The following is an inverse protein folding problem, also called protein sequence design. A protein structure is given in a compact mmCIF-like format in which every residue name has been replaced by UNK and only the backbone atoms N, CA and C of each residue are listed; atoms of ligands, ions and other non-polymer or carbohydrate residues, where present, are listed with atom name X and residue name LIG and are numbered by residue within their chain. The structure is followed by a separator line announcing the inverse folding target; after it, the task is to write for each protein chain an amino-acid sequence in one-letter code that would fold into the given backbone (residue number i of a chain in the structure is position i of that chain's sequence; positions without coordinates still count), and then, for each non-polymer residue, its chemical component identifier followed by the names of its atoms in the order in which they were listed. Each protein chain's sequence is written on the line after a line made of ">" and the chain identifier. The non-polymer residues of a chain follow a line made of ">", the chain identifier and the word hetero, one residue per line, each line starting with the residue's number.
data_IF_820463318634
#
_entry.id   IF_820463318634
#
_cell.length_a   1.000
_cell.length_b   1.000
_cell.length_c   1.000
_cell.angle_alpha   90.00
_cell.angle_beta   90.00
_cell.angle_gamma   90.00
#
_symmetry.space_group_name_H-M   'P 1'
#
loop_
_entity.id
_entity.type
_entity.pdbx_description
1 polymer ?
#
# COMPACT_ATOMS: atom_id res chain seq x y z
N UNK A 1 12.99 -3.80 5.96
CA UNK A 1 11.65 -5.02 6.69
C UNK A 1 11.04 -6.06 5.62
N UNK A 2 11.77 -7.04 5.66
CA UNK A 2 11.54 -8.08 6.03
C UNK A 2 10.32 -8.68 5.59
N UNK A 3 10.37 -9.53 4.82
CA UNK A 3 9.77 -10.50 3.71
C UNK A 3 8.72 -11.41 4.87
N UNK A 4 7.48 -11.32 4.26
CA UNK A 4 6.34 -12.50 4.85
C UNK A 4 6.14 -11.63 6.37
N UNK A 5 5.37 -11.10 6.26
CA UNK A 5 4.92 -10.35 7.92
C UNK A 5 3.77 -9.77 8.05
N UNK A 6 3.05 -9.70 9.36
CA UNK A 6 2.22 -9.27 9.57
C UNK A 6 2.40 -8.10 10.85
N UNK A 7 2.40 -6.59 10.58
CA UNK A 7 2.81 -5.11 10.87
C UNK A 7 1.82 -4.75 12.14
N UNK A 8 2.28 -4.89 12.84
CA UNK A 8 1.00 -3.66 14.30
C UNK A 8 1.50 -2.10 14.15
N UNK A 9 1.00 -1.11 14.24
CA UNK A 9 0.89 0.58 14.14
C UNK A 9 -0.02 0.92 14.61
N UNK A 10 0.19 2.77 14.27
CA UNK A 10 -0.82 3.26 14.79
C UNK A 10 -2.02 2.79 13.93
N UNK A 11 -3.12 3.64 14.41
CA UNK A 11 -4.59 3.57 13.57
C UNK A 11 -4.20 3.98 12.05
N UNK A 12 -4.15 3.57 11.42
CA UNK A 12 -4.72 4.15 9.72
C UNK A 12 -5.08 5.42 9.44
N UNK A 13 -4.15 6.64 9.02
CA UNK A 13 -4.78 8.07 8.77
C UNK A 13 -5.44 7.44 7.71
N UNK A 14 -6.98 8.35 7.20
CA UNK A 14 -7.42 8.30 5.67
C UNK A 14 -6.58 9.17 4.84
N UNK A 15 -6.09 8.60 3.73
CA UNK A 15 -5.63 9.40 2.37
C UNK A 15 -6.27 9.41 1.42
N UNK A 16 -7.78 9.13 1.33
CA UNK A 16 -8.68 9.50 -0.04
C UNK A 16 -9.33 8.07 -0.20
N UNK A 17 -10.10 8.11 -1.25
CA UNK A 17 -10.67 7.27 -1.76
C UNK A 17 -10.89 7.48 -3.65
N UNK A 18 -11.01 6.49 -4.28
CA UNK A 18 -11.16 6.18 -5.99
C UNK A 18 -12.04 4.91 -6.28
N UNK A 19 -12.31 5.32 -7.54
CA UNK A 19 -13.43 4.33 -8.08
C UNK A 19 -12.45 3.88 -8.82
N UNK A 20 -12.89 2.46 -8.66
CA UNK A 20 -11.86 0.94 -9.11
C UNK A 20 -11.81 1.34 -11.05
N UNK A 21 -12.58 1.45 -11.78
CA UNK A 21 -12.76 1.39 -12.98
C UNK A 21 -14.08 2.12 -13.69
N UNK A 22 -13.75 2.59 -14.45
CA UNK A 22 -15.50 2.56 -15.24
C UNK A 22 -16.45 1.49 -15.52
N UNK A 23 -16.21 0.23 -15.17
CA UNK A 23 -17.33 -0.74 -15.55
C UNK A 23 -18.00 -1.20 -13.96
N UNK A 24 -16.91 -1.14 -13.03
CA UNK A 24 -16.83 -1.60 -11.69
C UNK A 24 -17.69 -0.18 -10.86
N UNK A 25 -18.65 -0.77 -9.87
CA UNK A 25 -19.34 0.24 -8.51
C UNK A 25 -18.17 0.33 -7.29
N UNK A 26 -16.91 -1.05 -7.24
CA UNK A 26 -16.27 -0.81 -6.69
C UNK A 26 -15.58 0.97 -5.90
N UNK A 27 -15.20 0.88 -4.76
CA UNK A 27 -14.76 1.68 -4.30
C UNK A 27 -13.53 1.41 -3.50
N UNK A 28 -12.21 1.79 -3.80
CA UNK A 28 -10.95 1.80 -3.28
C UNK A 28 -10.61 3.02 -2.05
N UNK A 29 -10.14 2.83 -0.98
CA UNK A 29 -10.04 3.47 0.00
C UNK A 29 -8.77 3.46 0.38
N UNK A 30 -8.39 4.53 0.50
CA UNK A 30 -6.97 4.38 0.93
C UNK A 30 -6.55 4.98 2.70
N UNK A 31 -5.22 4.73 2.99
CA UNK A 31 -4.79 4.61 4.29
C UNK A 31 -3.45 4.39 4.18
N UNK A 32 -2.79 5.42 5.36
CA UNK A 32 -1.57 5.33 5.64
C UNK A 32 -1.04 4.95 7.13
N UNK A 33 -0.96 3.77 7.15
CA UNK A 33 -0.55 3.51 8.91
C UNK A 33 1.12 3.94 9.00
N UNK A 34 1.37 4.50 9.81
CA UNK A 34 2.96 4.79 10.51
C UNK A 34 3.04 4.05 12.11
N UNK A 35 4.75 4.00 12.12
CA UNK A 35 5.03 3.91 13.28
C UNK A 35 4.69 1.96 13.36
N UNK A 36 4.72 1.35 12.33
CA UNK A 36 4.79 0.12 12.36
C UNK A 36 6.30 -0.85 12.46
N UNK A 37 5.60 -2.02 13.37
CA UNK A 37 6.57 -2.87 13.70
C UNK A 37 6.18 -4.01 13.24
N UNK A 38 7.15 -4.75 13.40
CA UNK A 38 6.98 -6.99 12.52
C UNK A 38 6.51 -7.42 14.02
N UNK A 39 5.45 -8.10 13.88
CA UNK A 39 4.48 -8.63 15.32
C UNK A 39 4.98 -10.29 14.92
N UNK A 40 4.63 -10.59 13.71
CA UNK A 40 4.35 -12.26 13.17
C UNK A 40 5.24 -12.77 12.04
N UNK A 41 4.67 -13.93 11.21
CA UNK A 41 4.80 -14.04 9.89
C UNK A 41 3.47 -13.53 9.44
N UNK A 42 3.47 -13.26 7.97
CA UNK A 42 1.67 -13.52 7.22
C UNK A 42 1.30 -14.91 7.56
N UNK A 43 -0.14 -14.61 7.78
CA UNK A 43 -1.14 -16.00 7.89
C UNK A 43 -1.95 -15.26 6.94
N UNK A 44 -1.92 -16.06 5.68
CA UNK A 44 -2.31 -15.99 4.56
C UNK A 44 -3.81 -17.00 3.99
N UNK A 45 -4.36 -17.42 3.58
CA UNK A 45 -5.65 -17.82 3.40
C UNK A 45 -5.38 -19.15 1.88
N UNK A 46 -5.80 -20.35 1.68
CA UNK A 46 -5.29 -21.14 0.75
C UNK A 46 -5.23 -20.49 -0.88
N UNK A 47 -5.65 -19.60 -0.94
CA UNK A 47 -5.98 -19.09 -2.40
C UNK A 47 -5.11 -17.40 -2.33
N UNK A 48 -4.60 -17.40 -1.19
CA UNK A 48 -3.93 -15.84 -1.35
C UNK A 48 -2.20 -16.35 -1.46
N UNK A 49 -1.64 -15.38 -2.62
CA UNK A 49 -0.10 -15.80 -3.14
C UNK A 49 0.04 -14.37 -2.86
N UNK A 50 0.90 -13.99 -1.91
CA UNK A 50 1.61 -12.74 -1.73
C UNK A 50 2.72 -12.77 -1.12
N UNK A 51 3.74 -11.57 -1.48
CA UNK A 51 5.24 -11.26 -1.39
C UNK A 51 5.18 -10.21 -0.95
N UNK A 52 5.71 -9.80 0.25
CA UNK A 52 5.76 -8.23 0.97
C UNK A 52 7.33 -7.96 0.49
N UNK A 53 7.37 -6.64 0.17
CA UNK A 53 8.70 -6.01 0.16
C UNK A 53 8.71 -5.03 0.39
N UNK A 54 9.85 -4.86 1.30
CA UNK A 54 9.99 -3.68 1.42
C UNK A 54 10.87 -2.99 0.52
N UNK A 55 11.06 -1.62 -0.16
CA UNK A 55 11.47 -0.69 -0.62
C UNK A 55 11.88 0.60 -0.42
N UNK A 56 12.69 1.55 -0.67
CA UNK A 56 12.99 2.27 -0.14
C UNK A 56 12.06 3.42 -0.79
N UNK A 57 11.61 4.51 -0.19
CA UNK A 57 10.59 5.14 -1.06
C UNK A 57 10.76 6.10 -1.83
N UNK A 58 12.32 6.25 -2.16
CA UNK A 58 12.36 7.08 -3.30
C UNK A 58 12.84 5.73 -4.36
N UNK A 59 12.72 4.93 -4.96
CA UNK A 59 12.73 3.58 -5.27
C UNK A 59 11.06 3.38 -5.46
N UNK A 60 10.27 3.28 -4.46
CA UNK A 60 8.99 3.25 -4.96
C UNK A 60 8.70 4.05 -5.90
N UNK A 61 8.59 5.50 -5.30
CA UNK A 61 8.72 6.78 -6.42
C UNK A 61 9.09 6.30 -7.47
N UNK A 62 10.44 5.83 -8.04
CA UNK A 62 10.90 5.38 -9.18
C UNK A 62 9.66 4.29 -10.16
N UNK A 63 9.10 3.25 -9.36
CA UNK A 63 8.83 2.50 -9.94
C UNK A 63 7.18 3.05 -10.87
N UNK A 64 7.13 3.52 -9.35
CA UNK A 64 4.94 4.44 -9.64
C UNK A 64 5.45 5.52 -10.75
N UNK A 65 6.75 6.24 -10.91
CA UNK A 65 6.27 6.95 -11.97
C UNK A 65 6.61 6.32 -13.33
N UNK A 66 7.84 4.74 -13.65
CA UNK A 66 7.87 4.11 -14.44
C UNK A 66 6.62 3.78 -15.08
N UNK A 67 5.69 3.87 -14.24
CA UNK A 67 4.23 2.98 -14.69
C UNK A 67 4.56 1.66 -14.43
N UNK A 68 5.29 0.77 -13.52
CA UNK A 68 5.27 -0.76 -13.37
C UNK A 68 4.74 -1.25 -12.26
N UNK A 69 3.58 -0.20 -12.02
CA UNK A 69 2.39 -0.88 -10.84
C UNK A 69 0.77 -0.79 -11.65
N UNK A 70 0.08 -1.84 -11.27
CA UNK A 70 -1.07 -1.98 -11.50
C UNK A 70 -2.18 -1.23 -11.02
N UNK A 71 -2.02 -0.51 -9.70
CA UNK A 71 -2.87 -0.15 -8.66
C UNK A 71 -2.41 1.38 -8.21
N UNK A 72 -2.08 2.04 -9.27
CA UNK A 72 -0.76 3.12 -8.81
C UNK A 72 -1.76 4.35 -8.09
N UNK A 73 -3.17 4.20 -8.00
CA UNK A 73 -4.07 5.83 -7.75
C UNK A 73 -3.46 5.32 -6.23
N UNK A 74 -3.70 4.31 -5.15
CA UNK A 74 -3.42 4.43 -3.64
C UNK A 74 -1.75 4.77 -3.29
N UNK A 75 -1.43 4.47 -3.84
CA UNK A 75 0.29 4.91 -3.62
C UNK A 75 0.36 6.46 -3.87
N UNK A 76 -0.38 7.20 -5.13
CA UNK A 76 -0.33 8.80 -5.27
C UNK A 76 -0.90 9.53 -4.28
N UNK A 77 -2.29 8.53 -4.00
CA UNK A 77 -3.18 8.94 -2.23
C UNK A 77 -2.37 9.22 -1.35
N UNK A 78 -1.68 7.98 -0.71
CA UNK A 78 -1.22 7.98 0.06
C UNK A 78 0.48 8.49 0.36
N UNK A 79 1.29 9.16 -0.60
CA UNK A 79 2.49 10.15 -1.13
C UNK A 79 1.81 11.39 -0.89
N UNK A 80 0.69 12.06 -1.43
CA UNK A 80 -0.21 13.13 -1.10
C UNK A 80 -0.72 13.03 0.59
N UNK A 81 -0.91 12.73 1.26
CA UNK A 81 -0.74 12.77 2.50
C UNK A 81 -0.29 12.50 3.07
N UNK A 82 1.07 12.24 3.02
CA UNK A 82 2.12 12.01 3.74
C UNK A 82 3.09 13.48 3.30
N UNK A 83 2.76 14.25 2.59
CA UNK A 83 3.32 15.31 1.69
C UNK A 83 4.66 15.25 0.84
N UNK A 84 4.48 13.90 0.32
CA UNK A 84 6.06 13.27 -0.41
C UNK A 84 5.92 13.12 -1.80
N UNK A 85 5.08 14.03 -2.73
CA UNK A 85 4.43 13.67 -3.94
C UNK A 85 6.10 14.38 -4.87
#
# INVERSE_FOLDING_TARGET
>A
MVVGSRLHGEVGEPAGSCWDDAGSTAKRHAFVARNCVRIAEQELDEMEFIAVELVELDEFKKVMRAGLMTDVELAYLGLDRLGLL
#
